data_IF_372641206866
#
_entry.id   IF_372641206866
#
_cell.length_a   1.000
_cell.length_b   1.000
_cell.length_c   1.000
_cell.angle_alpha   90.00
_cell.angle_beta   90.00
_cell.angle_gamma   90.00
#
_symmetry.space_group_name_H-M   'P 1'
#
loop_
_entity.id
_entity.type
_entity.pdbx_description
1 polymer ?
#
# COMPACT_ATOMS: atom_id res chain seq x y z
N UNK A 1 -5.53 13.10 -5.46
CA UNK A 1 -7.09 13.07 -4.58
C UNK A 1 -7.81 11.74 -4.40
N UNK A 2 -7.89 10.70 -5.03
CA UNK A 2 -7.75 9.43 -4.65
C UNK A 2 -6.76 8.82 -3.70
N UNK A 3 -5.80 8.91 -4.58
CA UNK A 3 -4.96 8.04 -3.57
C UNK A 3 -4.20 9.21 -2.40
N UNK A 4 -4.51 10.06 -2.50
CA UNK A 4 -4.11 11.08 -1.20
C UNK A 4 -5.12 10.72 0.07
N UNK A 5 -6.43 10.21 -0.20
CA UNK A 5 -7.06 9.61 0.60
C UNK A 5 -6.65 8.04 1.30
N UNK A 6 -6.15 7.39 0.55
CA UNK A 6 -5.36 5.79 0.51
C UNK A 6 -4.46 6.17 1.52
N UNK A 7 -3.72 7.43 0.59
CA UNK A 7 -2.03 7.86 1.50
C UNK A 7 -2.54 8.22 2.94
N UNK A 8 -3.19 9.68 3.28
CA UNK A 8 -3.77 10.03 4.33
C UNK A 8 -4.66 8.46 5.10
N UNK A 9 -5.51 7.92 5.16
CA UNK A 9 -5.54 6.75 6.04
C UNK A 9 -4.66 5.84 6.36
N UNK A 10 -3.69 5.68 5.70
CA UNK A 10 -2.48 4.61 5.96
C UNK A 10 -1.64 5.36 7.33
N UNK A 11 -1.93 6.56 7.13
CA UNK A 11 -0.93 6.96 7.99
C UNK A 11 -1.50 7.63 9.37
N UNK A 12 -3.04 7.30 8.93
CA UNK A 12 -4.02 7.48 10.50
C UNK A 12 -3.77 5.41 10.96
N UNK A 13 -3.90 5.17 10.42
CA UNK A 13 -3.97 3.77 10.27
C UNK A 13 -2.56 2.91 11.38
N UNK A 14 -0.98 3.33 10.49
CA UNK A 14 -0.22 3.96 11.60
C UNK A 14 -0.09 4.53 12.93
N UNK A 15 -0.61 5.26 13.12
CA UNK A 15 -1.01 6.22 14.26
C UNK A 15 -2.19 5.22 15.08
N UNK A 16 -2.67 4.93 14.63
CA UNK A 16 -3.97 4.16 15.02
C UNK A 16 -3.32 3.10 16.36
N UNK A 17 -2.37 2.28 15.09
CA UNK A 17 -1.24 1.33 15.47
C UNK A 17 -0.56 1.48 17.02
N UNK A 18 0.12 2.73 16.59
CA UNK A 18 0.77 3.34 17.98
C UNK A 18 0.17 3.73 18.85
N UNK A 19 -0.92 3.88 18.95
CA UNK A 19 -2.07 4.18 20.10
C UNK A 19 -3.21 4.15 21.14
N UNK A 20 -3.32 2.83 19.46
CA UNK A 20 -3.92 1.55 20.32
C UNK A 20 -5.44 2.11 20.04
N UNK A 21 -5.88 2.61 19.05
CA UNK A 21 -7.08 3.01 18.04
C UNK A 21 -7.20 1.88 17.01
N UNK A 22 -8.69 1.28 16.40
CA UNK A 22 -8.91 1.01 15.81
C UNK A 22 -9.04 2.17 14.69
N UNK A 23 -8.47 1.42 13.41
CA UNK A 23 -8.35 2.84 12.28
C UNK A 23 -9.72 2.45 11.26
N UNK A 24 -10.55 1.40 11.64
CA UNK A 24 -11.64 0.76 10.81
C UNK A 24 -12.89 1.87 11.20
N UNK A 25 -12.83 1.97 13.15
CA UNK A 25 -13.76 2.70 14.00
C UNK A 25 -13.35 4.23 13.22
N UNK A 26 -11.69 4.80 12.97
CA UNK A 26 -11.75 5.93 12.75
C UNK A 26 -11.87 6.43 11.01
N UNK A 27 -11.94 5.82 10.40
CA UNK A 27 -12.73 5.55 9.45
C UNK A 27 -14.12 5.46 8.84
N UNK A 28 -14.93 5.01 9.92
CA UNK A 28 -16.46 5.05 10.25
C UNK A 28 -16.60 6.27 10.05
N UNK A 29 -16.33 6.97 11.20
CA UNK A 29 -16.49 8.34 11.77
C UNK A 29 -15.94 9.73 10.89
N UNK A 30 -15.18 9.34 10.32
CA UNK A 30 -14.79 10.22 8.97
C UNK A 30 -15.66 9.58 7.87
N UNK A 31 -16.00 8.95 7.84
CA UNK A 31 -16.76 8.73 5.86
C UNK A 31 -18.74 9.03 6.63
N UNK A 32 -18.78 9.22 7.84
CA UNK A 32 -20.00 9.69 7.81
C UNK A 32 -20.16 11.26 7.60
N UNK A 33 -19.27 12.06 7.71
CA UNK A 33 -19.18 13.37 7.24
C UNK A 33 -19.66 13.28 5.81
N UNK A 34 -20.94 13.85 5.15
CA UNK A 34 -21.23 13.78 3.52
C UNK A 34 -20.07 14.59 2.85
N UNK A 35 -19.21 15.60 3.02
CA UNK A 35 -17.92 16.37 2.78
C UNK A 35 -17.12 15.34 2.56
N UNK A 36 -16.92 14.60 3.21
CA UNK A 36 -15.44 13.48 3.48
C UNK A 36 -16.11 12.54 2.80
N UNK A 37 -16.93 12.02 2.46
CA UNK A 37 -17.65 10.99 1.83
C UNK A 37 -16.57 9.18 2.36
N UNK A 38 -17.49 8.38 2.26
CA UNK A 38 -16.80 6.59 2.44
C UNK A 38 -16.10 6.36 1.31
N UNK A 39 -15.45 6.49 0.26
CA UNK A 39 -14.94 6.05 -0.57
C UNK A 39 -13.49 6.17 -0.32
N UNK A 40 -12.96 5.32 -0.63
CA UNK A 40 -11.03 5.23 -0.74
C UNK A 40 -10.55 6.30 1.05
N UNK A 41 -11.30 5.23 1.79
CA UNK A 41 -10.88 5.44 2.97
C UNK A 41 -10.01 4.22 3.77
N UNK A 42 -10.35 3.46 3.00
CA UNK A 42 -9.70 1.77 3.35
C UNK A 42 -7.98 1.82 3.12
N UNK A 43 -7.89 1.66 4.50
CA UNK A 43 -6.25 1.45 4.88
C UNK A 43 -5.84 0.58 4.49
N UNK A 44 -4.82 -0.02 4.15
CA UNK A 44 -3.94 -1.71 3.98
C UNK A 44 -2.66 -1.36 3.49
N UNK A 45 -2.04 -2.29 2.46
CA UNK A 45 -0.71 -2.32 2.45
C UNK A 45 -0.08 -1.89 1.33
N UNK A 46 -0.73 -0.46 1.05
CA UNK A 46 -0.13 0.39 0.27
C UNK A 46 -1.07 0.49 -1.26
N UNK A 47 -1.60 1.25 -2.08
CA UNK A 47 -2.02 1.55 -3.51
C UNK A 47 -1.18 0.77 -4.57
N UNK A 48 -1.72 0.04 -5.35
CA UNK A 48 -0.90 -0.12 -6.64
C UNK A 48 -1.63 0.15 -7.82
N UNK A 49 -1.51 -1.08 -8.77
CA UNK A 49 -1.89 -0.94 -10.48
C UNK A 49 -1.32 0.04 -11.19
N UNK A 50 -2.07 0.24 -12.67
CA UNK A 50 -1.10 0.69 -13.44
C UNK A 50 -1.47 2.50 -13.38
N UNK A 51 -2.74 3.12 -12.57
CA UNK A 51 -2.97 4.51 -13.07
C UNK A 51 -2.28 4.92 -11.73
N UNK A 52 -2.28 4.98 -10.39
CA UNK A 52 -1.84 5.85 -9.36
C UNK A 52 -0.41 6.09 -9.06
N UNK A 53 0.30 5.15 -9.06
CA UNK A 53 1.78 5.33 -9.10
C UNK A 53 2.19 6.16 -10.51
N UNK A 54 2.13 5.83 -11.24
CA UNK A 54 2.43 6.41 -12.90
C UNK A 54 1.93 7.44 -12.89
N UNK A 55 0.67 8.08 -12.40
CA UNK A 55 -0.12 9.35 -12.70
C UNK A 55 0.51 10.53 -11.81
N UNK A 56 0.73 9.88 -10.61
CA UNK A 56 1.33 10.58 -9.44
C UNK A 56 3.09 11.15 -10.14
N UNK A 57 3.66 10.72 -10.28
CA UNK A 57 4.98 10.30 -10.39
C UNK A 57 5.30 11.63 -11.93
N UNK A 58 4.54 11.43 -12.85
CA UNK A 58 4.09 12.27 -14.30
C UNK A 58 3.72 13.51 -13.67
N UNK A 59 2.64 13.76 -12.50
CA UNK A 59 2.06 15.33 -12.45
C UNK A 59 3.54 15.55 -11.61
N UNK A 60 4.32 15.08 -10.57
CA UNK A 60 5.24 15.51 -9.73
C UNK A 60 6.34 16.03 -11.23
N UNK A 61 6.48 15.14 -12.30
CA UNK A 61 7.54 15.17 -13.05
C UNK A 61 7.51 16.86 -13.55
N UNK A 62 5.94 17.07 -14.17
CA UNK A 62 5.74 18.28 -14.48
C UNK A 62 5.62 19.17 -13.85
N UNK A 63 5.23 19.34 -12.52
CA UNK A 63 5.99 20.09 -11.30
C UNK A 63 7.29 20.47 -11.39
N UNK A 64 8.35 19.69 -11.42
CA UNK A 64 9.61 20.35 -11.77
C UNK A 64 9.69 20.71 -12.87
N UNK A 65 9.39 20.74 -13.79
CA UNK A 65 9.63 20.92 -15.23
C UNK A 65 8.98 22.67 -15.67
N UNK A 66 8.02 22.93 -14.97
CA UNK A 66 7.81 24.44 -14.76
C UNK A 66 8.03 24.78 -12.86
N UNK A 67 9.54 24.57 -12.50
CA UNK A 67 9.96 25.23 -11.33
C UNK A 67 8.74 25.11 -9.99
N UNK A 68 7.87 24.25 -10.03
CA UNK A 68 6.75 24.13 -8.99
C UNK A 68 6.69 22.80 -8.36
N UNK A 69 7.21 23.34 -7.15
CA UNK A 69 7.52 21.69 -5.98
C UNK A 69 5.90 21.35 -5.48
N UNK A 70 5.96 20.20 -5.91
CA UNK A 70 4.64 20.00 -5.62
C UNK A 70 4.27 19.25 -4.51
N UNK A 71 4.49 19.49 -3.29
CA UNK A 71 5.09 18.86 -1.72
C UNK A 71 3.94 17.53 -1.76
N UNK A 72 2.53 18.04 -1.05
CA UNK A 72 1.29 17.05 -1.24
C UNK A 72 1.50 16.01 -1.75
N UNK A 73 2.06 16.13 -3.49
CA UNK A 73 1.77 15.09 -4.06
C UNK A 73 3.11 14.11 -3.61
N UNK A 74 4.08 14.60 -3.40
CA UNK A 74 5.47 14.14 -3.59
C UNK A 74 5.03 12.90 -1.80
N UNK A 75 4.44 13.81 -0.88
CA UNK A 75 4.19 13.02 0.58
C UNK A 75 3.50 11.84 0.25
N UNK A 76 2.52 11.90 -0.69
CA UNK A 76 1.67 10.74 -0.94
C UNK A 76 1.89 9.89 -1.93
N UNK A 77 2.96 10.32 -2.33
CA UNK A 77 4.16 8.85 -2.82
C UNK A 77 4.81 8.10 -1.92
N UNK A 78 5.68 9.10 -1.40
CA UNK A 78 6.17 8.32 -0.13
C UNK A 78 6.22 7.75 0.85
N UNK A 79 4.39 8.48 1.34
CA UNK A 79 3.67 7.28 2.79
C UNK A 79 3.46 6.38 1.90
N UNK A 80 3.16 6.10 0.56
CA UNK A 80 2.48 5.10 0.25
C UNK A 80 3.86 3.88 -0.06
N UNK A 81 4.82 3.89 -0.71
CA UNK A 81 5.94 3.39 -1.11
C UNK A 81 6.72 3.15 0.77
N UNK A 82 6.23 3.95 1.33
CA UNK A 82 6.44 3.27 3.23
C UNK A 82 5.37 2.48 3.29
N UNK A 83 4.59 2.75 3.16
CA UNK A 83 3.21 1.93 3.69
C UNK A 83 3.95 0.24 3.18
N UNK A 84 3.89 0.12 1.78
CA UNK A 84 4.14 -1.27 0.86
C UNK A 84 5.24 -1.99 1.87
N UNK A 85 6.16 -1.24 2.66
CA UNK A 85 6.96 -2.40 3.87
C UNK A 85 6.16 -2.65 4.60
N UNK A 86 5.09 -1.97 5.34
CA UNK A 86 4.51 -2.13 6.22
C UNK A 86 4.46 -3.69 6.88
N UNK A 87 4.22 -4.34 6.34
CA UNK A 87 3.68 -5.86 6.91
C UNK A 87 4.94 -6.37 6.77
N UNK A 88 6.11 -6.42 5.76
CA UNK A 88 7.39 -7.08 6.31
C UNK A 88 8.07 -6.43 7.52
N UNK A 89 7.42 -5.35 7.85
CA UNK A 89 8.35 -4.65 9.17
C UNK A 89 7.67 -5.39 9.91
N UNK A 90 5.91 -5.00 10.30
CA UNK A 90 5.46 -6.22 11.73
C UNK A 90 5.84 -7.41 11.45
N UNK A 91 6.14 -8.32 10.20
CA UNK A 91 6.55 -9.89 10.59
C UNK A 91 7.99 -10.34 11.29
N UNK A 92 9.06 -8.76 10.53
CA UNK A 92 10.25 -8.68 11.39
C UNK A 92 10.11 -8.70 12.84
N UNK A 93 9.00 -7.56 13.34
CA UNK A 93 9.15 -7.56 14.55
C UNK A 93 8.84 -8.52 15.52
N UNK A 94 7.52 -9.52 14.70
CA UNK A 94 6.93 -10.54 15.66
C UNK A 94 8.07 -11.72 15.39
N UNK A 95 8.70 -11.89 14.29
CA UNK A 95 9.41 -13.27 14.09
C UNK A 95 10.81 -12.94 14.19
N UNK A 96 11.63 -11.89 14.89
CA UNK A 96 12.94 -12.02 14.71
C UNK A 96 13.60 -11.66 13.21
N UNK A 97 13.55 -12.83 12.53
CA UNK A 97 13.77 -13.40 11.25
C UNK A 97 13.04 -14.12 10.26
N UNK A 98 13.54 -13.67 9.48
CA UNK A 98 12.55 -14.47 8.34
C UNK A 98 13.12 -15.70 7.70
N UNK A 99 14.46 -16.11 7.67
CA UNK A 99 15.68 -17.06 7.18
C UNK A 99 15.25 -17.94 7.34
N UNK A 100 14.69 -18.75 6.30
CA UNK A 100 14.49 -20.41 6.46
C UNK A 100 12.41 -20.59 6.65
N UNK A 101 12.06 -19.10 7.18
CA UNK A 101 10.23 -19.58 6.96
C UNK A 101 9.88 -19.62 5.77
N UNK A 102 8.75 -20.55 5.79
CA UNK A 102 7.92 -19.99 4.82
C UNK A 102 6.35 -19.00 5.18
N UNK A 103 6.49 -18.25 3.83
CA UNK A 103 5.14 -17.37 4.27
C UNK A 103 4.21 -17.72 2.85
N UNK A 104 3.31 -17.79 3.14
CA UNK A 104 2.32 -17.57 2.26
C UNK A 104 1.28 -16.27 1.84
N UNK A 105 1.59 -16.03 0.86
CA UNK A 105 0.45 -14.82 0.20
C UNK A 105 -0.78 -15.06 -0.45
N UNK A 106 -1.55 -14.77 -0.03
CA UNK A 106 -3.09 -14.74 -0.13
C UNK A 106 -3.27 -13.11 -1.51
N UNK A 107 -3.51 -13.20 -2.62
CA UNK A 107 -3.81 -12.13 -3.39
C UNK A 107 -2.25 -11.64 -3.83
N UNK A 108 -2.85 -11.57 -5.37
CA UNK A 108 -1.32 -11.20 -5.91
C UNK A 108 -1.56 -9.91 -6.86
N UNK A 109 -2.71 -9.76 -7.46
CA UNK A 109 -3.16 -8.63 -8.33
C UNK A 109 -3.25 -7.80 -7.20
N UNK A 110 -3.41 -6.40 -8.08
CA UNK A 110 -3.44 -4.74 -6.82
C UNK A 110 -4.40 -4.40 -6.34
N UNK A 111 -5.80 -5.37 -6.87
CA UNK A 111 -6.81 -5.36 -5.78
C UNK A 111 -7.64 -5.76 -6.21
N UNK A 112 -9.06 -6.77 -5.86
CA UNK A 112 -10.07 -7.51 -6.23
C UNK A 112 -10.43 -7.47 -7.65
N UNK A 113 -11.08 -8.66 -8.35
CA UNK A 113 -11.60 -8.71 -9.39
C UNK A 113 -11.17 -8.46 -10.73
N UNK A 114 -9.39 -8.93 -10.92
CA UNK A 114 -8.54 -8.91 -11.55
C UNK A 114 -7.34 -9.14 -11.71
N UNK A 115 -6.68 -9.72 -12.95
CA UNK A 115 -5.75 -10.36 -13.24
C UNK A 115 -4.36 -9.35 -12.86
N UNK A 116 -4.47 -7.93 -12.98
CA UNK A 116 -3.55 -7.27 -13.21
C UNK A 116 -2.74 -7.11 -12.39
N UNK A 117 -1.51 -7.31 -12.06
CA UNK A 117 -0.11 -7.46 -10.88
C UNK A 117 0.63 -5.82 -11.13
N UNK A 118 0.40 -4.88 -12.21
CA UNK A 118 1.27 -4.15 -12.29
C UNK A 118 1.46 -3.00 -10.73
N UNK A 119 2.34 -3.11 -10.59
CA UNK A 119 2.42 -2.39 -8.91
C UNK A 119 2.06 -2.97 -7.99
N UNK A 120 1.32 -4.03 -7.86
CA UNK A 120 0.71 -4.62 -6.58
C UNK A 120 1.97 -4.18 -6.06
N UNK A 121 1.53 -4.26 -4.60
CA UNK A 121 1.96 -4.15 -3.25
C UNK A 121 2.85 -5.64 -2.63
N UNK A 122 1.77 -6.49 -3.30
CA UNK A 122 1.83 -8.26 -2.83
C UNK A 122 3.40 -8.44 -3.84
N UNK A 123 3.65 -7.82 -4.84
CA UNK A 123 5.15 -8.28 -5.48
C UNK A 123 6.24 -7.54 -4.65
N UNK A 124 5.93 -5.97 -4.34
CA UNK A 124 6.82 -5.61 -3.44
C UNK A 124 7.47 -6.23 -2.27
N UNK A 125 6.46 -7.09 -1.68
CA UNK A 125 6.09 -7.86 -0.29
C UNK A 125 6.75 -9.43 -0.52
N UNK A 126 6.50 -9.75 -1.53
CA UNK A 126 7.47 -11.35 -1.69
C UNK A 126 8.82 -10.97 -1.97
N UNK A 127 9.23 -9.70 -3.14
CA UNK A 127 10.27 -10.05 -3.66
C UNK A 127 11.40 -9.27 -2.01
N UNK A 128 10.85 -8.78 -1.18
CA UNK A 128 11.37 -8.38 0.21
C UNK A 128 11.69 -9.64 1.23
N UNK A 129 10.30 -10.62 1.52
CA UNK A 129 10.26 -11.28 1.86
C UNK A 129 11.38 -12.62 1.41
N UNK A 130 11.65 -13.02 0.23
CA UNK A 130 12.51 -13.72 -0.80
C UNK A 130 14.29 -13.15 -0.11
N UNK A 131 13.82 -11.80 -0.21
CA UNK A 131 15.37 -10.86 0.24
C UNK A 131 15.86 -11.24 1.72
N UNK A 132 14.98 -11.47 2.80
CA UNK A 132 15.25 -11.43 4.05
C UNK A 132 15.35 -13.48 4.16
N UNK A 133 15.33 -14.12 3.16
CA UNK A 133 15.88 -15.28 3.01
C UNK A 133 14.91 -16.59 3.45
N UNK A 134 13.30 -16.01 3.42
CA UNK A 134 12.22 -16.68 3.54
C UNK A 134 11.87 -17.62 2.39
N UNK A 135 10.79 -18.37 2.52
CA UNK A 135 10.21 -18.71 0.83
C UNK A 135 9.15 -18.62 0.82
N UNK A 136 8.70 -18.79 0.03
CA UNK A 136 7.12 -18.07 -0.83
C UNK A 136 6.21 -18.97 -1.21
N UNK A 137 5.23 -19.33 -0.96
CA UNK A 137 3.85 -19.69 -1.89
C UNK A 137 2.64 -18.53 -1.84
N UNK A 138 2.26 -17.93 -3.28
CA UNK A 138 1.65 -17.71 -3.58
C UNK A 138 -0.11 -18.05 -3.89
N UNK A 139 -0.77 -17.58 -3.44
CA UNK A 139 -2.36 -17.84 -4.57
C UNK A 139 -3.23 -16.85 -4.83
N UNK A 140 -3.84 -16.65 -6.10
CA UNK A 140 -4.41 -15.59 -6.44
C UNK A 140 -5.62 -15.79 -7.29
N UNK A 141 -6.59 -16.03 -7.09
CA UNK A 141 -7.85 -17.09 -7.55
C UNK A 141 -7.88 -16.19 -9.24
N UNK A 142 -7.72 -15.22 -10.03
CA UNK A 142 -7.12 -14.45 -11.39
C UNK A 142 -5.85 -14.70 -12.18
N UNK A 143 -4.96 -14.17 -11.37
CA UNK A 143 -3.36 -14.68 -11.36
C UNK A 143 -3.16 -15.60 -11.74
N UNK A 144 -2.41 -16.36 -13.24
CA UNK A 144 -2.73 -17.20 -14.10
C UNK A 144 -1.13 -17.33 -13.66
N UNK A 145 0.07 -16.38 -14.21
CA UNK A 145 1.27 -16.64 -14.90
C UNK A 145 1.53 -15.23 -13.84
N UNK A 146 2.94 -15.52 -13.30
CA UNK A 146 3.46 -13.90 -12.54
C UNK A 146 5.02 -14.37 -14.16
N UNK A 147 5.46 -13.11 -14.41
CA UNK A 147 6.39 -13.00 -15.65
C UNK A 147 7.76 -12.83 -15.02
#
# INVERSE_FOLDING_TARGET
MLATRISFMNEIAKLSDAVGADVIDVQRVMAADPRIGAKYLSAGAGFGGSCFPKDLRAIVAMGNDNDMNLNLIKSVIEVNDAQQNVLLDKAMQHFGSLKGKRCAIWGLSFKPETDDIRDAPALTLIRRLLAEGATVVAHDPLVKWLP
#
